data_IF_207155842885
#
_entry.id   IF_207155842885
#
_cell.length_a   1.000
_cell.length_b   1.000
_cell.length_c   1.000
_cell.angle_alpha   90.00
_cell.angle_beta   90.00
_cell.angle_gamma   90.00
#
_symmetry.space_group_name_H-M   'P 1'
#
loop_
_entity.id
_entity.type
_entity.pdbx_description
1 polymer ?
#
# COMPACT_ATOMS: atom_id res chain seq x y z
N UNK A 1 -15.02 54.05 4.12
CA UNK A 1 -14.38 53.25 2.78
C UNK A 1 -13.08 52.38 3.30
N UNK A 2 -12.53 52.56 4.41
CA UNK A 2 -11.54 51.77 5.03
C UNK A 2 -12.03 50.05 5.07
N UNK A 3 -12.82 49.96 5.64
CA UNK A 3 -13.64 48.12 6.14
C UNK A 3 -13.97 47.64 5.10
N UNK A 4 -14.73 48.46 3.79
CA UNK A 4 -14.79 47.70 2.24
C UNK A 4 -12.98 47.49 1.39
N UNK A 5 -12.37 48.13 1.98
CA UNK A 5 -11.01 48.37 1.08
C UNK A 5 -10.14 46.33 1.80
N UNK A 6 -10.41 46.43 3.32
CA UNK A 6 -9.56 45.33 3.90
C UNK A 6 -10.88 44.19 3.73
N UNK A 7 -11.73 43.94 3.43
CA UNK A 7 -12.48 42.97 3.73
C UNK A 7 -12.30 42.49 1.93
N UNK A 8 -11.97 43.83 0.66
CA UNK A 8 -11.57 43.43 -0.55
C UNK A 8 -9.99 42.39 -0.55
N UNK A 9 -8.89 43.25 0.08
CA UNK A 9 -8.04 42.47 0.04
C UNK A 9 -8.05 41.20 0.78
N UNK A 10 -8.94 40.96 2.20
CA UNK A 10 -8.92 39.81 2.12
C UNK A 10 -9.54 38.77 1.50
N UNK A 11 -10.66 38.86 0.33
CA UNK A 11 -10.72 38.18 -0.37
C UNK A 11 -9.97 37.66 -1.78
N UNK A 12 -8.98 38.50 -2.14
CA UNK A 12 -7.90 38.75 -2.77
C UNK A 12 -6.72 37.64 -2.07
N UNK A 13 -6.01 37.89 -1.01
CA UNK A 13 -5.19 37.11 -0.20
C UNK A 13 -5.92 35.66 -0.33
N UNK A 14 -7.05 35.33 -0.03
CA UNK A 14 -8.06 33.94 -0.09
C UNK A 14 -7.89 33.46 -1.76
N UNK A 15 -8.11 34.09 -2.09
CA UNK A 15 -7.93 33.72 -3.54
C UNK A 15 -7.51 33.04 -4.13
N UNK A 16 -6.13 34.06 -4.01
CA UNK A 16 -4.39 34.04 -4.32
C UNK A 16 -4.42 32.69 -3.75
N UNK A 17 -4.46 32.19 -2.32
CA UNK A 17 -3.81 31.25 -1.43
C UNK A 17 -4.18 29.76 -1.83
N UNK A 18 -5.48 30.14 -2.28
CA UNK A 18 -6.45 29.19 -2.62
C UNK A 18 -6.06 28.52 -4.22
N UNK A 19 -5.83 29.67 -4.94
CA UNK A 19 -5.02 29.23 -6.34
C UNK A 19 -3.68 28.64 -6.12
N UNK A 20 -2.86 28.78 -5.77
CA UNK A 20 -1.61 28.34 -4.80
C UNK A 20 -1.69 27.31 -4.76
N UNK A 21 -2.44 26.70 -3.70
CA UNK A 21 -2.80 25.45 -3.08
C UNK A 21 -3.23 24.34 -4.39
N UNK A 22 -4.05 24.75 -5.42
CA UNK A 22 -4.91 24.14 -6.46
C UNK A 22 -3.46 23.74 -6.85
N UNK A 23 -2.58 24.50 -7.48
CA UNK A 23 -1.63 24.58 -8.19
C UNK A 23 -0.73 23.39 -8.01
N UNK A 24 -0.36 23.82 -6.45
CA UNK A 24 0.39 22.82 -5.64
C UNK A 24 -0.37 21.41 -5.34
N UNK A 25 -1.25 21.28 -5.46
CA UNK A 25 -2.28 19.66 -5.46
C UNK A 25 -2.37 19.60 -6.92
N UNK A 26 -1.66 20.36 -8.03
CA UNK A 26 -1.86 19.51 -9.19
C UNK A 26 -0.53 19.00 -9.74
N UNK A 27 0.59 19.61 -8.75
CA UNK A 27 1.68 19.56 -9.71
C UNK A 27 2.17 17.86 -8.43
N UNK A 28 1.64 18.05 -7.09
CA UNK A 28 1.72 16.82 -6.19
C UNK A 28 0.94 15.87 -6.53
N UNK A 29 -0.43 15.59 -7.53
CA UNK A 29 -1.33 14.75 -8.47
C UNK A 29 -0.54 14.44 -10.04
N UNK A 30 0.29 14.98 -10.35
CA UNK A 30 1.03 14.79 -11.53
C UNK A 30 0.04 14.93 -12.05
N UNK A 31 -0.91 15.75 -12.48
CA UNK A 31 -2.76 15.49 -13.21
C UNK A 31 -2.15 15.59 -14.74
N UNK A 32 -1.30 16.63 -15.14
CA UNK A 32 -0.71 16.55 -16.56
C UNK A 32 0.30 16.03 -16.42
N UNK A 33 0.29 14.64 -16.10
CA UNK A 33 1.35 13.53 -16.93
C UNK A 33 1.26 12.97 -17.73
N UNK A 34 1.66 13.27 -18.88
CA UNK A 34 1.03 12.02 -19.81
C UNK A 34 2.00 10.38 -19.62
N UNK A 35 1.50 9.89 -19.82
CA UNK A 35 1.92 8.55 -19.89
C UNK A 35 2.66 7.46 -21.28
N UNK A 36 4.13 7.71 -21.27
CA UNK A 36 4.61 6.97 -22.05
C UNK A 36 4.15 5.76 -21.63
N UNK A 37 3.53 4.45 -22.92
CA UNK A 37 3.50 3.43 -22.69
C UNK A 37 4.44 2.59 -23.27
N UNK A 38 5.36 1.70 -22.50
CA UNK A 38 5.80 0.74 -22.43
C UNK A 38 5.50 -0.52 -22.33
N UNK A 39 5.35 -1.03 -23.70
CA UNK A 39 4.38 -2.36 -24.01
C UNK A 39 5.70 -3.94 -23.45
N UNK A 40 5.62 -4.34 -22.54
CA UNK A 40 5.97 -5.55 -21.92
C UNK A 40 5.59 -6.71 -22.40
N UNK A 41 6.21 -7.73 -23.18
CA UNK A 41 5.73 -8.76 -23.80
C UNK A 41 5.02 -9.79 -23.08
N UNK A 42 4.05 -10.68 -23.67
CA UNK A 42 3.50 -11.93 -23.09
C UNK A 42 2.84 -11.04 -21.80
N UNK A 43 2.09 -10.04 -21.51
CA UNK A 43 1.33 -9.42 -20.54
C UNK A 43 -0.20 -10.34 -20.76
N UNK A 44 -0.21 -10.77 -19.59
CA UNK A 44 -1.86 -11.64 -19.52
C UNK A 44 -2.26 -10.94 -18.43
N UNK A 45 -3.61 -10.91 -17.98
CA UNK A 45 -4.78 -10.80 -17.05
C UNK A 45 -4.90 -11.67 -16.16
N UNK A 46 -4.63 -11.53 -15.13
CA UNK A 46 -5.35 -12.43 -13.78
C UNK A 46 -6.38 -12.48 -13.97
N UNK A 47 -7.39 -13.56 -14.70
CA UNK A 47 -9.15 -13.90 -14.32
C UNK A 47 -9.23 -13.91 -12.58
N UNK A 48 -9.89 -13.60 -12.65
CA UNK A 48 -11.28 -13.54 -11.40
C UNK A 48 -10.59 -12.21 -10.37
N UNK A 49 -9.85 -11.60 -10.66
CA UNK A 49 -9.71 -10.52 -9.87
C UNK A 49 -10.14 -9.28 -10.31
N UNK A 50 -11.58 -8.62 -9.90
CA UNK A 50 -12.42 -7.42 -10.94
C UNK A 50 -12.53 -6.35 -9.96
N UNK A 51 -12.05 -6.20 -8.67
CA UNK A 51 -12.21 -4.95 -7.95
C UNK A 51 -10.88 -4.75 -6.98
N UNK A 52 -9.75 -4.66 -8.00
CA UNK A 52 -9.05 -3.78 -7.41
C UNK A 52 -7.69 -4.85 -6.88
N UNK A 53 -6.70 -5.48 -6.96
CA UNK A 53 -5.75 -5.40 -6.35
C UNK A 53 -4.38 -4.89 -5.55
N UNK A 54 -5.07 -4.26 -4.34
CA UNK A 54 -3.99 -2.85 -4.14
C UNK A 54 -3.01 -3.40 -3.69
N UNK A 55 -2.40 -4.29 -2.73
CA UNK A 55 -1.14 -4.61 -2.58
C UNK A 55 -0.78 -6.22 -2.85
N UNK A 56 0.19 -6.55 -3.06
CA UNK A 56 0.68 -7.69 -3.24
C UNK A 56 1.68 -8.49 -2.56
N UNK A 57 2.23 -9.27 -1.95
CA UNK A 57 3.14 -9.86 -1.04
C UNK A 57 3.83 -11.26 -1.55
N UNK A 58 4.78 -11.65 -2.03
CA UNK A 58 5.20 -13.11 -2.66
C UNK A 58 6.34 -13.59 -1.26
N UNK A 59 6.14 -14.91 -0.96
CA UNK A 59 7.06 -15.91 -0.34
C UNK A 59 7.85 -16.13 -1.34
N UNK A 60 9.03 -17.01 -0.81
CA UNK A 60 10.56 -17.32 -1.73
C UNK A 60 10.24 -18.60 -2.52
N UNK A 61 9.29 -18.67 -2.40
CA UNK A 61 8.74 -20.21 -2.72
C UNK A 61 8.09 -19.80 -4.08
N UNK A 62 7.75 -18.81 -4.22
CA UNK A 62 6.62 -17.97 -5.23
C UNK A 62 5.39 -18.37 -4.86
N UNK A 63 4.44 -18.54 -3.80
CA UNK A 63 3.20 -18.31 -3.33
C UNK A 63 3.22 -16.81 -3.24
N UNK A 64 2.02 -16.15 -3.86
CA UNK A 64 1.74 -14.60 -3.76
C UNK A 64 0.53 -14.79 -2.99
N UNK A 65 0.55 -13.73 -1.97
CA UNK A 65 -1.48 -13.25 -1.40
C UNK A 65 -1.14 -11.79 -1.86
N UNK A 66 -2.96 -11.58 -2.27
CA UNK A 66 -3.10 -10.58 -2.79
C UNK A 66 -4.01 -10.00 -2.06
N UNK A 67 -4.29 -8.56 -1.47
CA UNK A 67 -5.87 -7.45 -0.94
C UNK A 67 -6.52 -7.30 -1.84
N UNK A 68 -7.37 -7.03 -2.09
CA UNK A 68 -8.55 -7.03 -3.02
C UNK A 68 -9.80 -6.39 -2.25
N UNK A 69 -10.47 -5.57 -3.39
CA UNK A 69 -11.86 -5.22 -3.05
C UNK A 69 -11.58 -3.72 -1.91
N UNK A 70 -10.63 -3.23 -1.82
CA UNK A 70 -10.29 -2.01 -1.00
C UNK A 70 -11.83 -1.14 -1.16
N UNK A 71 -12.03 -0.53 -0.16
CA UNK A 71 -12.73 0.88 -0.56
C UNK A 71 -11.98 1.90 0.45
N UNK A 72 -12.18 2.84 -0.15
CA UNK A 72 -11.05 3.72 0.63
C UNK A 72 -11.55 5.12 0.29
N UNK A 73 -11.71 6.27 0.96
CA UNK A 73 -12.32 7.63 0.68
C UNK A 73 -11.92 8.29 -0.38
N UNK A 74 -12.32 9.04 -1.27
CA UNK A 74 -12.01 9.82 -2.42
C UNK A 74 -11.48 9.06 -3.28
N UNK A 75 -11.30 7.44 -3.71
CA UNK A 75 -10.85 6.79 -4.59
C UNK A 75 -12.70 5.67 -5.12
N UNK A 76 -12.86 5.54 -6.34
CA UNK A 76 -13.77 5.00 -6.91
C UNK A 76 -13.87 3.45 -6.36
N UNK A 77 -15.17 2.83 -6.02
CA UNK A 77 -15.54 1.68 -5.48
C UNK A 77 -16.64 0.96 -6.59
N UNK A 78 -15.84 -0.28 -6.85
CA UNK A 78 -16.70 -0.98 -8.09
C UNK A 78 -17.81 -2.05 -7.49
N UNK A 79 -17.36 -2.34 -6.09
CA UNK A 79 -18.12 -3.65 -5.38
C UNK A 79 -18.74 -3.20 -4.02
N UNK A 80 -19.84 -3.53 -3.63
CA UNK A 80 -20.65 -3.69 -2.04
C UNK A 80 -19.90 -4.59 -1.57
N UNK A 81 -19.62 -5.75 -1.91
CA UNK A 81 -18.56 -6.55 -1.38
C UNK A 81 -17.75 -6.43 -0.65
N UNK A 82 -17.73 -7.23 0.71
CA UNK A 82 -16.42 -7.01 1.85
C UNK A 82 -14.94 -7.83 0.67
N UNK A 83 -14.36 -6.59 1.06
CA UNK A 83 -13.09 -7.57 0.69
C UNK A 83 -12.23 -8.69 0.35
N UNK A 84 -11.26 -8.90 -0.35
CA UNK A 84 -10.66 -10.65 0.32
C UNK A 84 -8.86 -10.96 -0.27
N UNK A 85 -8.71 -11.72 0.33
CA UNK A 85 -7.49 -12.18 0.07
C UNK A 85 -7.36 -13.15 -0.74
N UNK A 86 -6.84 -13.20 -1.78
CA UNK A 86 -6.24 -14.23 -3.01
C UNK A 86 -4.92 -15.17 -2.65
N UNK A 87 -4.68 -15.95 -2.51
CA UNK A 87 -3.57 -16.30 -2.86
C UNK A 87 -3.48 -16.80 -4.28
N UNK A 88 -1.83 -16.92 -4.75
CA UNK A 88 -1.32 -17.38 -6.59
C UNK A 88 -0.40 -17.82 -6.59
N UNK A 89 -0.08 -19.58 -6.74
CA UNK A 89 1.31 -19.70 -7.19
C UNK A 89 1.59 -19.16 -8.67
N UNK A 90 3.07 -18.17 -8.44
CA UNK A 90 3.28 -17.67 -9.44
C UNK A 90 3.80 -18.81 -10.13
N UNK A 91 4.53 -19.67 -9.74
CA UNK A 91 5.32 -21.27 -10.42
C UNK A 91 4.26 -21.92 -11.09
N UNK A 92 2.93 -21.76 -10.65
CA UNK A 92 1.86 -22.89 -11.77
C UNK A 92 1.28 -22.36 -13.05
N UNK A 93 1.50 -23.14 -13.92
CA UNK A 93 1.48 -22.68 -14.79
C UNK A 93 0.09 -21.83 -15.81
N UNK A 94 -0.84 -22.19 -15.01
CA UNK A 94 -2.43 -21.97 -14.70
C UNK A 94 -2.75 -20.37 -14.25
N UNK A 95 -1.65 -20.26 -13.40
CA UNK A 95 -1.43 -18.86 -12.64
C UNK A 95 -2.92 -19.02 -11.63
N UNK A 96 -3.94 -19.93 -11.81
CA UNK A 96 -4.69 -19.28 -11.00
C UNK A 96 -4.75 -19.07 -10.03
N UNK A 97 -6.15 -17.79 -9.26
CA UNK A 97 -6.05 -17.06 -8.01
C UNK A 97 -6.56 -18.42 -7.00
N UNK A 98 -6.84 -18.46 -5.89
CA UNK A 98 -7.68 -19.03 -4.93
C UNK A 98 -8.40 -17.97 -4.43
N UNK A 99 -9.12 -18.12 -3.50
CA UNK A 99 -9.70 -16.98 -2.14
C UNK A 99 -8.59 -17.60 -1.15
N UNK A 100 -8.82 -17.16 -0.42
CA UNK A 100 -8.52 -18.04 0.97
C UNK A 100 -9.57 -17.22 1.69
N UNK A 101 -9.78 -18.94 2.63
CA UNK A 101 -11.21 -18.99 3.45
C UNK A 101 -10.68 -18.44 4.87
N UNK A 102 -11.26 -17.20 5.24
CA UNK A 102 -10.87 -16.87 7.32
C UNK A 102 -12.07 -17.74 7.99
N UNK A 103 -11.01 -18.46 9.04
CA UNK A 103 -11.07 -18.76 9.74
C UNK A 103 -11.05 -18.31 11.33
N UNK A 104 -12.02 -18.89 12.38
CA UNK A 104 -11.63 -18.05 13.49
C UNK A 104 -12.72 -17.11 13.95
N UNK A 105 -12.80 -16.24 14.96
CA UNK A 105 -13.64 -15.50 15.21
C UNK A 105 -13.34 -14.11 14.87
N UNK A 106 -13.72 -13.49 13.58
CA UNK A 106 -13.50 -12.38 12.46
C UNK A 106 -14.73 -11.91 11.66
N UNK A 107 -14.92 -10.87 11.78
CA UNK A 107 -15.91 -10.18 11.43
C UNK A 107 -15.63 -9.88 9.80
N UNK A 108 -15.83 -10.95 8.71
CA UNK A 108 -16.18 -11.06 7.20
C UNK A 108 -16.78 -9.94 6.83
N UNK A 109 -17.50 -9.40 7.38
CA UNK A 109 -18.83 -8.61 6.80
C UNK A 109 -18.32 -7.33 6.43
N UNK A 110 -17.32 -6.87 7.74
CA UNK A 110 -16.92 -5.12 7.23
C UNK A 110 -15.33 -5.22 6.99
N UNK A 111 -15.01 -6.86 6.34
CA UNK A 111 -13.50 -6.96 5.50
C UNK A 111 -13.47 -5.84 4.65
N UNK A 112 -12.20 -4.95 4.88
CA UNK A 112 -11.62 -3.91 3.83
C UNK A 112 -10.58 -4.06 4.00
N UNK A 113 -9.78 -5.20 2.94
CA UNK A 113 -8.13 -4.86 3.11
C UNK A 113 -7.17 -4.13 2.59
N UNK A 114 -6.36 -3.65 2.76
CA UNK A 114 -5.58 -2.46 2.27
C UNK A 114 -4.13 -3.08 2.02
N UNK A 115 -3.19 -2.64 2.60
CA UNK A 115 -1.32 -2.86 2.85
C UNK A 115 -1.64 -4.34 3.11
N UNK A 116 -0.56 -5.10 2.86
CA UNK A 116 -0.46 -6.67 3.82
C UNK A 116 1.43 -6.63 3.40
N UNK A 117 1.51 -7.33 4.81
CA UNK A 117 2.95 -8.05 4.98
C UNK A 117 3.03 -9.02 5.15
N UNK A 118 3.86 -10.22 5.15
CA UNK A 118 4.39 -11.57 5.29
C UNK A 118 5.57 -11.61 6.58
N UNK A 119 4.84 -12.33 7.21
CA UNK A 119 6.58 -12.93 8.28
C UNK A 119 6.09 -14.39 8.11
N UNK A 120 7.53 -14.71 8.01
CA UNK A 120 7.72 -16.22 8.11
C UNK A 120 9.02 -16.67 9.89
N UNK A 121 8.23 -17.22 10.48
CA UNK A 121 8.93 -17.63 11.59
C UNK A 121 9.59 -18.26 11.74
N UNK A 122 11.42 -17.69 12.03
CA UNK A 122 12.22 -18.71 12.17
C UNK A 122 12.16 -19.99 12.71
N UNK A 123 11.65 -19.75 13.60
CA UNK A 123 11.69 -21.04 14.64
C UNK A 123 11.00 -22.42 13.99
N UNK A 124 9.73 -22.05 13.28
CA UNK A 124 8.74 -23.22 12.82
C UNK A 124 8.55 -23.24 11.78
N UNK A 125 8.63 -22.20 10.79
CA UNK A 125 8.26 -21.67 9.27
C UNK A 125 6.68 -21.32 9.56
N UNK A 126 6.56 -20.90 10.32
CA UNK A 126 4.52 -20.47 10.47
C UNK A 126 4.82 -19.49 9.47
N UNK A 127 3.61 -19.49 8.71
CA UNK A 127 3.71 -18.12 8.06
C UNK A 127 2.34 -16.63 8.25
N UNK A 128 2.95 -15.78 8.66
CA UNK A 128 1.78 -14.82 9.65
C UNK A 128 1.60 -14.03 8.59
N UNK A 129 0.54 -13.34 8.37
CA UNK A 129 -0.35 -12.41 6.84
C UNK A 129 -0.86 -11.63 8.23
N UNK A 130 0.15 -10.21 7.83
CA UNK A 130 -0.59 -9.11 8.39
C UNK A 130 -1.59 -8.40 7.31
N UNK A 131 -2.32 -7.42 7.84
CA UNK A 131 -3.47 -7.07 7.30
C UNK A 131 -4.00 -6.05 7.71
N UNK A 132 -3.77 -4.86 6.98
CA UNK A 132 -4.38 -3.61 7.41
C UNK A 132 -5.80 -3.52 6.96
N UNK A 133 -6.64 -3.33 7.63
CA UNK A 133 -8.11 -3.60 7.42
C UNK A 133 -8.87 -1.77 7.55
N UNK A 134 -10.19 -1.92 7.09
CA UNK A 134 -10.55 -0.51 7.45
C UNK A 134 -12.21 -0.50 7.49
N UNK A 135 -12.74 -1.74 9.12
CA UNK A 135 -13.85 -2.01 8.76
C UNK A 135 -14.65 -0.60 9.19
N UNK A 136 -15.66 -0.43 8.76
CA UNK A 136 -16.87 0.91 8.72
C UNK A 136 -15.54 2.12 8.84
N UNK A 137 -14.54 2.36 7.92
CA UNK A 137 -13.93 3.53 7.86
C UNK A 137 -12.64 3.73 9.06
N UNK A 138 -12.82 2.73 10.04
CA UNK A 138 -11.62 2.72 11.24
C UNK A 138 -10.08 2.51 10.73
N UNK A 139 -9.28 2.04 10.98
CA UNK A 139 -8.03 1.50 11.09
C UNK A 139 -7.62 0.85 11.82
N UNK A 140 -6.97 -0.21 11.98
CA UNK A 140 -7.06 -1.23 12.30
C UNK A 140 -5.95 -2.48 11.67
N UNK A 141 -4.86 -3.50 12.04
CA UNK A 141 -4.04 -4.44 11.86
C UNK A 141 -4.62 -5.57 12.08
N UNK A 142 -4.83 -6.69 10.88
CA UNK A 142 -5.16 -7.89 11.29
C UNK A 142 -4.23 -9.03 11.43
N UNK A 143 -3.82 -9.66 12.73
CA UNK A 143 -2.93 -10.94 12.14
C UNK A 143 -3.70 -12.19 12.11
N UNK A 144 -3.38 -12.88 10.72
CA UNK A 144 -3.65 -14.67 10.42
C UNK A 144 -2.52 -15.22 10.61
N UNK A 145 -2.60 -16.47 10.54
CA UNK A 145 -1.74 -17.73 10.12
C UNK A 145 -2.34 -18.22 9.60
N UNK A 146 -1.33 -18.32 8.18
CA UNK A 146 -1.53 -19.40 7.00
C UNK A 146 -1.36 -20.80 6.89
N UNK A 147 -2.38 -21.23 6.52
CA UNK A 147 -2.40 -22.73 6.84
C UNK A 147 -2.91 -23.37 5.06
N UNK A 148 -1.68 -23.70 4.33
CA UNK A 148 -1.95 -24.17 3.48
C UNK A 148 -2.24 -25.23 2.65
N UNK A 149 -2.79 -26.17 3.97
CA UNK A 149 -3.14 -27.38 3.61
C UNK A 149 -4.77 -27.22 3.19
N UNK A 150 -5.07 -26.00 3.99
CA UNK A 150 -6.56 -25.71 4.21
C UNK A 150 -7.07 -24.33 3.16
N UNK A 151 -6.42 -23.45 2.55
CA UNK A 151 -5.99 -22.84 1.85
C UNK A 151 -6.75 -21.66 2.66
N UNK A 152 -6.89 -21.66 3.51
CA UNK A 152 -6.84 -20.69 5.11
C UNK A 152 -6.19 -19.64 5.70
N UNK A 153 -6.81 -18.56 6.15
CA UNK A 153 -6.30 -17.90 6.57
C UNK A 153 -7.04 -17.98 8.45
N UNK A 154 -6.10 -18.16 9.39
CA UNK A 154 -6.74 -18.52 10.45
C UNK A 154 -6.54 -17.11 11.69
N UNK A 155 -7.31 -16.70 11.96
CA UNK A 155 -7.24 -15.06 12.36
C UNK A 155 -6.90 -15.29 14.21
N UNK A 156 -5.72 -14.67 14.31
CA UNK A 156 -5.39 -14.63 15.73
C UNK A 156 -5.74 -13.01 16.41
N UNK A 157 -5.77 -12.16 15.90
CA UNK A 157 -5.88 -11.38 16.83
C UNK A 157 -5.93 -9.77 15.61
N UNK A 158 -6.86 -9.04 16.03
CA UNK A 158 -6.71 -7.24 16.09
C UNK A 158 -5.99 -6.28 16.52
N UNK A 159 -5.32 -5.61 16.15
CA UNK A 159 -4.35 -4.49 17.06
C UNK A 159 -4.80 -3.31 16.60
N UNK A 160 -5.36 -2.46 17.43
CA UNK A 160 -5.89 -1.14 17.05
C UNK A 160 -4.97 -0.39 18.47
N UNK A 161 -4.47 0.81 18.10
CA UNK A 161 -3.22 1.81 18.35
C UNK A 161 -3.68 3.20 17.85
N UNK A 162 -4.14 3.95 19.39
CA UNK A 162 -3.92 5.43 18.64
C UNK A 162 -2.85 5.98 17.90
N UNK A 163 -1.79 5.78 18.00
CA UNK A 163 -0.84 5.90 16.91
C UNK A 163 -1.27 5.38 15.60
N UNK A 164 -2.11 4.32 15.42
CA UNK A 164 -2.41 3.39 14.17
C UNK A 164 -3.80 3.95 13.81
N UNK A 165 -3.88 5.60 13.50
CA UNK A 165 -4.85 5.88 13.39
C UNK A 165 -5.61 5.45 12.01
N UNK A 166 -4.34 5.87 10.83
CA UNK A 166 -4.92 6.12 8.87
C UNK A 166 -4.10 5.22 8.35
N UNK A 167 -3.80 3.68 9.25
CA UNK A 167 -2.78 2.77 8.05
C UNK A 167 -3.03 2.52 7.29
N UNK A 168 -1.81 2.70 5.76
CA UNK A 168 -2.14 2.65 4.11
C UNK A 168 -1.30 1.22 4.37
N UNK A 169 0.16 1.15 4.21
CA UNK A 169 0.65 -0.52 4.68
C UNK A 169 1.81 -0.53 5.90
N UNK A 170 1.93 -1.57 6.01
CA UNK A 170 2.78 -2.44 6.70
C UNK A 170 4.03 -3.09 6.19
N UNK A 171 5.28 -3.35 6.77
CA UNK A 171 6.03 -4.36 6.89
C UNK A 171 5.84 -5.71 8.50
N UNK A 172 6.23 -6.25 8.45
CA UNK A 172 5.94 -7.26 9.35
C UNK A 172 7.43 -7.38 9.48
N UNK A 173 8.14 -7.52 11.01
CA UNK A 173 9.60 -7.92 11.64
C UNK A 173 9.77 -8.85 12.69
N UNK A 174 8.25 -9.56 12.76
CA UNK A 174 8.24 -10.24 14.13
C UNK A 174 6.74 -10.93 14.30
N UNK A 175 6.15 -11.90 14.41
CA UNK A 175 5.23 -12.46 14.69
C UNK A 175 3.84 -11.86 15.26
N UNK A 176 4.43 -10.50 15.46
CA UNK A 176 3.20 -9.37 16.86
C UNK A 176 4.20 -8.23 16.12
N UNK A 177 4.68 -7.78 15.64
CA UNK A 177 5.37 -6.61 15.34
C UNK A 177 5.61 -6.07 14.29
N UNK A 178 5.39 -5.23 13.65
CA UNK A 178 5.56 -4.10 12.48
C UNK A 178 5.72 -2.35 12.40
N UNK A 179 6.34 -2.37 11.13
CA UNK A 179 6.35 -1.07 11.00
C UNK A 179 4.74 -0.48 10.08
N UNK A 180 4.45 0.46 10.20
CA UNK A 180 3.05 0.79 10.00
C UNK A 180 3.28 2.51 9.16
N UNK A 181 2.82 2.77 7.75
CA UNK A 181 2.56 4.14 7.60
C UNK A 181 1.04 4.76 7.63
N UNK A 182 1.53 5.71 8.15
CA UNK A 182 -0.16 6.43 8.24
C UNK A 182 -0.34 7.78 7.31
N UNK A 183 -1.16 7.58 6.49
CA UNK A 183 -1.10 8.17 4.93
C UNK A 183 -1.93 9.71 5.23
N UNK A 184 -2.50 9.62 6.28
CA UNK A 184 -3.58 11.21 6.66
C UNK A 184 -3.21 10.97 7.91
N UNK A 185 -2.71 12.12 8.63
CA UNK A 185 -3.16 13.27 10.64
C UNK A 185 -4.73 12.81 10.68
N UNK A 186 -5.13 13.24 10.06
CA UNK A 186 -6.43 13.01 10.59
C UNK A 186 -7.63 12.17 10.33
N UNK A 187 -8.47 11.74 11.17
CA UNK A 187 -9.22 10.62 10.94
C UNK A 187 -10.57 10.92 10.59
N UNK A 188 -11.19 12.38 10.47
CA UNK A 188 -12.68 12.66 9.78
C UNK A 188 -12.21 13.06 8.22
N UNK A 189 -13.31 12.09 7.91
CA UNK A 189 -12.95 12.75 6.33
C UNK A 189 -13.49 13.65 5.50
N UNK A 190 -14.05 14.95 6.01
CA UNK A 190 -13.25 16.16 5.83
C UNK A 190 -11.92 16.27 5.05
N UNK A 191 -11.49 16.24 6.82
CA UNK A 191 -9.84 16.85 7.08
C UNK A 191 -9.31 16.19 6.23
N UNK A 192 -9.20 14.78 5.82
CA UNK A 192 -8.56 13.98 5.24
C UNK A 192 -8.47 14.58 3.75
N UNK A 193 -9.88 14.87 2.95
CA UNK A 193 -9.26 15.41 2.09
C UNK A 193 -8.47 16.82 1.42
N UNK A 194 -8.84 17.76 2.70
CA UNK A 194 -7.97 19.38 2.92
C UNK A 194 -6.77 18.65 3.61
N UNK A 195 -6.11 17.72 3.67
CA UNK A 195 -4.70 17.56 4.20
C UNK A 195 -3.63 17.75 2.85
N UNK A 196 -4.01 17.09 1.59
CA UNK A 196 -3.16 17.29 0.10
C UNK A 196 -3.27 18.53 -0.08
N UNK A 197 -4.94 18.80 -0.33
CA UNK A 197 -5.46 20.15 -0.20
C UNK A 197 -4.39 21.46 0.17
N UNK A 198 -4.16 21.03 1.38
CA UNK A 198 -3.21 22.46 2.29
C UNK A 198 -2.00 21.89 2.60
N UNK A 199 -1.40 20.79 1.65
CA UNK A 199 -0.05 20.37 1.21
C UNK A 199 0.32 20.17 2.61
N UNK A 200 -0.06 19.31 4.12
CA UNK A 200 0.07 19.26 5.27
C UNK A 200 0.89 18.42 5.35
N UNK A 201 2.32 18.57 5.77
CA UNK A 201 3.26 17.21 5.81
C UNK A 201 2.77 16.29 6.99
N UNK A 202 2.14 16.13 7.87
CA UNK A 202 2.03 15.16 8.88
C UNK A 202 1.66 13.79 9.39
N UNK A 203 1.61 13.32 8.08
CA UNK A 203 2.16 11.45 8.07
C UNK A 203 2.79 11.49 8.68
N UNK A 204 3.11 9.83 9.15
CA UNK A 204 4.40 9.56 10.00
C UNK A 204 4.09 7.96 9.57
N UNK A 205 5.48 7.31 10.38
CA UNK A 205 5.57 5.81 10.12
C UNK A 205 5.53 5.54 11.48
N UNK A 206 4.69 4.71 11.88
CA UNK A 206 5.01 4.17 13.50
C UNK A 206 5.26 2.68 13.55
N UNK A 207 6.87 2.54 14.87
CA UNK A 207 6.64 0.89 15.28
C UNK A 207 5.57 0.37 15.49
N UNK A 208 5.22 -0.96 15.93
CA UNK A 208 4.73 -1.91 16.89
C UNK A 208 5.14 -2.38 17.26
N UNK A 209 5.10 -2.99 18.38
CA UNK A 209 5.35 -4.50 19.12
C UNK A 209 4.13 -4.35 20.57
N UNK A 210 4.03 -5.72 21.13
CA UNK A 210 2.80 -5.92 22.42
C UNK A 210 3.87 -4.86 23.21
N UNK A 211 5.02 -4.54 23.56
CA UNK A 211 5.81 -3.93 24.60
C UNK A 211 5.87 -2.34 24.60
N UNK A 212 6.15 -1.93 23.21
CA UNK A 212 6.12 -0.84 22.62
C UNK A 212 5.63 -0.15 21.32
N UNK A 213 5.29 0.46 21.00
CA UNK A 213 4.33 1.32 20.04
C UNK A 213 5.21 2.85 20.00
N UNK A 214 5.80 3.30 19.06
CA UNK A 214 5.90 4.68 18.76
C UNK A 214 6.40 5.07 17.24
N UNK A 215 5.80 6.62 17.09
CA UNK A 215 6.07 7.10 16.33
C UNK A 215 7.59 7.30 15.89
N UNK A 216 8.27 7.03 14.52
CA UNK A 216 9.75 6.61 14.24
C UNK A 216 10.47 7.53 12.92
N UNK A 217 8.98 7.86 12.57
CA UNK A 217 9.89 8.97 11.50
C UNK A 217 8.10 9.84 10.97
N UNK A 218 8.46 11.19 10.82
CA UNK A 218 7.27 12.05 10.36
C UNK A 218 7.81 12.97 9.64
N UNK A 219 6.69 13.97 9.11
CA UNK A 219 6.96 14.91 7.56
C UNK A 219 6.95 14.63 7.25
N UNK A 220 5.99 13.63 6.45
CA UNK A 220 5.21 12.93 5.18
C UNK A 220 4.12 13.42 4.83
N UNK A 221 3.90 14.12 3.96
CA UNK A 221 2.79 14.76 2.62
C UNK A 221 2.01 13.48 2.50
N UNK A 222 2.11 12.10 2.41
CA UNK A 222 1.53 11.01 1.74
C UNK A 222 2.42 9.74 2.70
N UNK A 223 2.51 9.41 4.05
CA UNK A 223 2.66 7.93 3.99
C UNK A 223 2.34 6.68 3.25
N UNK A 224 2.74 5.40 2.33
CA UNK A 224 2.22 4.51 1.37
C UNK A 224 2.80 3.77 1.49
N UNK A 225 3.40 3.03 0.54
CA UNK A 225 4.10 1.68 0.60
C UNK A 225 4.82 1.49 1.44
N UNK A 226 5.44 0.66 2.30
CA UNK A 226 7.07 0.67 3.06
C UNK A 226 6.94 -1.26 3.54
N UNK A 227 8.46 -1.14 3.13
CA UNK A 227 9.27 -2.25 3.26
C UNK A 227 10.64 -2.57 4.06
N UNK A 228 11.47 -3.43 3.76
CA UNK A 228 12.11 -3.47 4.71
C UNK A 228 13.48 -4.26 3.81
N UNK A 229 15.04 -3.88 3.77
CA UNK A 229 15.62 -4.29 2.57
C UNK A 229 15.72 -5.62 3.85
N UNK A 230 16.00 -6.96 2.87
CA UNK A 230 16.98 -8.44 3.08
C UNK A 230 17.70 -8.26 4.20
N UNK A 231 18.67 -7.62 4.44
CA UNK A 231 19.08 -7.99 5.53
C UNK A 231 18.61 -7.14 6.65
N UNK A 232 17.69 -6.45 6.67
CA UNK A 232 16.93 -5.79 8.09
C UNK A 232 17.33 -4.47 8.32
N UNK A 233 18.36 -4.30 7.47
CA UNK A 233 19.27 -3.24 7.87
C UNK A 233 18.41 -1.70 7.48
N UNK A 234 17.78 -1.69 6.86
CA UNK A 234 17.08 -0.27 5.74
C UNK A 234 15.81 -0.24 5.91
N UNK A 235 15.09 0.49 6.10
CA UNK A 235 13.34 0.71 6.29
C UNK A 235 13.49 1.40 5.08
N UNK A 236 12.50 1.06 4.15
CA UNK A 236 12.17 1.81 2.86
C UNK A 236 10.88 2.37 3.08
N UNK A 237 10.28 2.94 2.67
CA UNK A 237 8.61 3.80 2.18
C UNK A 237 8.69 4.88 1.24
N UNK A 238 7.37 4.40 0.28
CA UNK A 238 6.84 5.07 -1.02
C UNK A 238 6.56 6.04 -0.39
N UNK A 239 6.35 7.45 -1.21
CA UNK A 239 5.06 8.85 -1.11
C UNK A 239 4.16 8.82 -1.88
N UNK A 240 3.22 8.46 -1.58
CA UNK A 240 2.35 8.59 -2.99
C UNK A 240 1.89 10.17 -3.31
N UNK A 241 1.93 10.20 -4.73
CA UNK A 241 1.47 11.19 -5.53
C UNK A 241 0.16 10.80 -6.59
N UNK A 242 -0.50 11.47 -5.79
CA UNK A 242 -2.00 11.41 -6.20
C UNK A 242 -2.09 11.36 -8.17
N UNK A 243 -2.22 10.31 -8.56
CA UNK A 243 -3.23 10.37 -9.86
C UNK A 243 -4.38 10.05 -10.27
N UNK A 244 -5.10 10.97 -10.78
CA UNK A 244 -6.92 10.46 -10.97
C UNK A 244 -6.70 9.96 -12.09
N UNK A 245 -6.59 9.13 -12.63
CA UNK A 245 -7.00 7.73 -13.74
C UNK A 245 -6.22 6.51 -13.38
N UNK A 246 -7.47 5.82 -12.73
CA UNK A 246 -7.30 4.07 -12.57
C UNK A 246 -7.80 3.52 -13.33
N UNK A 247 -7.13 2.14 -13.79
CA UNK A 247 -7.99 1.27 -13.75
C UNK A 247 -6.81 0.18 -13.46
N UNK A 248 -7.05 -0.82 -12.40
CA UNK A 248 -5.76 -1.32 -12.07
C UNK A 248 -6.17 -2.70 -12.05
N UNK A 249 -5.68 -3.27 -13.60
CA UNK A 249 -5.94 -4.64 -13.46
C UNK A 249 -4.65 -5.53 -13.77
N UNK A 250 -4.24 -6.70 -13.06
CA UNK A 250 -3.51 -7.27 -12.35
C UNK A 250 -2.65 -7.82 -13.57
N UNK A 251 -1.60 -7.32 -14.67
CA UNK A 251 -1.28 -8.51 -15.04
C UNK A 251 0.20 -8.89 -15.16
N UNK A 252 0.55 -10.12 -15.55
CA UNK A 252 1.58 -10.50 -15.68
C UNK A 252 2.45 -10.54 -17.16
N UNK A 253 3.90 -10.31 -16.82
CA UNK A 253 4.62 -9.75 -18.17
C UNK A 253 5.55 -11.08 -18.18
N UNK A 254 6.08 -11.19 -19.33
CA UNK A 254 7.43 -12.16 -19.56
C UNK A 254 8.75 -10.70 -19.64
N UNK A 255 9.68 -11.89 -18.97
CA UNK A 255 11.10 -10.75 -18.50
C UNK A 255 11.88 -10.68 -19.94
N UNK A 256 12.27 -9.66 -20.23
CA UNK A 256 13.81 -9.41 -20.59
C UNK A 256 14.27 -7.66 -20.16
N UNK A 257 15.74 -7.98 -19.73
CA UNK A 257 16.25 -7.18 -18.35
C UNK A 257 16.42 -6.06 -18.45
N UNK A 258 15.76 -4.98 -18.96
CA UNK A 258 16.29 -3.79 -19.99
C UNK A 258 15.58 -2.75 -19.50
N UNK A 259 14.69 -2.07 -19.50
CA UNK A 259 13.44 -1.43 -19.26
C UNK A 259 12.34 -1.46 -18.19
N UNK A 260 12.62 -0.54 -17.26
CA UNK A 260 11.52 0.04 -16.24
C UNK A 260 12.08 0.91 -15.70
N UNK A 261 11.86 2.21 -15.80
CA UNK A 261 11.75 3.07 -14.68
C UNK A 261 9.98 4.48 -14.48
N UNK A 262 8.86 3.57 -14.06
CA UNK A 262 8.26 5.11 -13.61
C UNK A 262 7.75 4.27 -11.77
N UNK A 263 7.18 5.17 -11.43
CA UNK A 263 6.31 5.21 -10.11
C UNK A 263 5.25 4.84 -9.72
N UNK A 264 5.36 3.55 -8.63
CA UNK A 264 4.57 3.54 -8.07
C UNK A 264 5.31 2.24 -7.17
N UNK A 265 5.49 2.18 -6.02
CA UNK A 265 5.82 1.35 -5.07
C UNK A 265 5.69 -0.05 -5.58
N UNK A 266 4.63 -0.14 -6.11
CA UNK A 266 4.15 -1.66 -6.14
C UNK A 266 5.05 -2.45 -6.99
N UNK A 267 5.33 -1.43 -8.29
CA UNK A 267 6.80 -1.78 -9.27
C UNK A 267 7.95 -2.44 -8.89
N UNK A 268 8.47 -1.62 -7.78
CA UNK A 268 9.71 -1.98 -7.38
C UNK A 268 9.74 -3.61 -6.64
N UNK A 269 8.48 -3.98 -5.97
CA UNK A 269 8.79 -4.83 -5.08
C UNK A 269 9.00 -6.45 -6.32
N UNK A 270 8.23 -6.37 -7.45
CA UNK A 270 9.04 -7.23 -8.32
C UNK A 270 10.10 -7.70 -8.67
N UNK A 271 10.71 -6.48 -8.77
CA UNK A 271 12.11 -6.60 -9.73
C UNK A 271 13.34 -6.91 -8.84
N UNK A 272 13.29 -6.80 -7.60
CA UNK A 272 14.55 -7.58 -6.68
C UNK A 272 14.62 -8.72 -6.34
N UNK A 273 13.07 -9.57 -6.12
CA UNK A 273 12.76 -10.68 -5.41
C UNK A 273 13.06 -11.46 -6.43
N UNK A 274 12.63 -11.31 -7.78
CA UNK A 274 12.56 -12.54 -8.98
C UNK A 274 14.50 -12.62 -9.36
N UNK A 275 15.21 -11.75 -9.10
CA UNK A 275 16.67 -11.62 -9.33
C UNK A 275 16.73 -12.65 -8.04
N UNK A 276 16.67 -12.94 -7.17
CA UNK A 276 17.46 -13.78 -6.35
C UNK A 276 17.22 -15.07 -6.66
N UNK A 277 15.99 -15.55 -7.43
CA UNK A 277 15.59 -16.94 -8.34
C UNK A 277 16.52 -17.17 -9.25
N UNK A 278 16.59 -16.39 -10.12
CA UNK A 278 17.79 -16.47 -11.38
C UNK A 278 18.97 -16.67 -11.23
N UNK A 279 19.96 -16.50 -10.35
CA UNK A 279 21.15 -16.63 -9.76
C UNK A 279 21.78 -15.67 -10.46
N UNK A 280 22.24 -15.17 -11.09
CA UNK A 280 22.56 -13.69 -11.54
C UNK A 280 23.64 -12.45 -10.72
N UNK A 281 24.56 -13.34 -10.48
CA UNK A 281 25.70 -12.43 -9.76
C UNK A 281 25.91 -11.08 -10.69
N UNK A 282 25.04 -9.31 -10.38
CA UNK A 282 25.15 -8.45 -10.91
C UNK A 282 26.91 -7.79 -9.88
N UNK A 283 28.12 -7.22 -10.90
CA UNK A 283 28.91 -6.85 -10.90
C UNK A 283 28.58 -5.11 -11.16
N UNK A 284 28.76 -4.81 -10.03
CA UNK A 284 28.27 -2.88 -9.96
C UNK A 284 29.59 -2.02 -11.01
N UNK A 285 28.54 -1.51 -12.39
CA UNK A 285 29.56 -0.34 -12.84
C UNK A 285 29.11 0.52 -11.90
N UNK A 286 30.16 1.41 -11.62
CA UNK A 286 30.32 3.07 -11.50
C UNK A 286 29.90 3.68 -12.27
N UNK A 287 28.89 5.08 -11.53
CA UNK A 287 28.78 6.07 -12.82
C UNK A 287 29.97 6.89 -13.21
N UNK A 288 30.28 7.80 -14.29
CA UNK A 288 30.88 8.39 -14.52
C UNK A 288 30.29 9.96 -14.27
N UNK A 289 31.12 10.54 -13.94
CA UNK A 289 30.78 12.23 -14.09
C UNK A 289 29.49 13.04 -13.78
#
# INVERSE_FOLDING_TARGET
>A
MGKLAVLSLAAVALAAFIGERLVALRHLSLSSRELTQNYLPNCHLIEGIEYGAEDITILDDGLAFLSTGLKYLGLPSYSDDPGKIYSLNLLDSDLKIKALNIKGQFDKGSFNPHGISVYTDEKDGAIYLFVVNHPQGKSQVEIFRFVEDENALHYIKTIRHELLHNVNDIVAVGTESFYATNDHYFTNGILKVLEPLLSLSWCDVVYYSPQTVQVVAGGFSSANGINISPDKRRLMWGHCVTTLRWTVNLEICGWDATQMVSNSCLVIRMIRRALRLSGLRTSCLKSPG
#
